data_IF_066807409098
#
_entry.id   IF_066807409098
#
_cell.length_a   1.000
_cell.length_b   1.000
_cell.length_c   1.000
_cell.angle_alpha   90.00
_cell.angle_beta   90.00
_cell.angle_gamma   90.00
#
_symmetry.space_group_name_H-M   'P 1'
#
loop_
_entity.id
_entity.type
_entity.pdbx_description
1 polymer ?
#
# COMPACT_ATOMS: atom_id res chain seq x y z
N UNK A 1 -5.22 -11.92 -16.32
CA UNK A 1 -4.25 -12.87 -16.55
C UNK A 1 -2.92 -11.57 -16.83
N UNK A 2 -2.07 -11.48 -15.97
CA UNK A 2 -1.06 -10.18 -15.97
C UNK A 2 0.41 -11.14 -16.21
N UNK A 3 0.69 -10.94 -17.36
CA UNK A 3 1.95 -11.33 -17.61
C UNK A 3 2.82 -10.02 -17.96
N UNK A 4 3.43 -9.93 -17.16
CA UNK A 4 4.20 -8.43 -16.78
C UNK A 4 5.11 -8.70 -16.32
N UNK A 5 6.77 -8.14 -17.19
CA UNK A 5 7.83 -9.08 -16.78
C UNK A 5 8.32 -10.53 -16.39
N UNK A 6 8.83 -11.41 -17.81
CA UNK A 6 9.30 -12.27 -16.81
C UNK A 6 10.32 -13.07 -16.52
N UNK A 7 10.72 -11.77 -15.18
CA UNK A 7 11.92 -11.93 -13.90
C UNK A 7 10.99 -12.66 -12.69
N UNK A 8 11.78 -13.84 -12.19
CA UNK A 8 11.48 -14.29 -11.25
C UNK A 8 11.79 -12.86 -9.75
N UNK A 9 11.19 -13.30 -9.30
CA UNK A 9 11.58 -12.39 -7.22
C UNK A 9 13.18 -12.24 -7.08
N UNK A 10 13.53 -13.43 -7.03
CA UNK A 10 15.29 -13.16 -7.23
C UNK A 10 15.91 -12.84 -7.82
N UNK A 11 15.68 -12.43 -9.43
CA UNK A 11 16.47 -11.60 -9.98
C UNK A 11 15.42 -9.97 -10.28
N UNK A 12 14.61 -9.94 -10.22
CA UNK A 12 13.82 -8.38 -9.80
C UNK A 12 15.43 -7.84 -8.68
N UNK A 13 15.05 -8.55 -7.32
CA UNK A 13 16.13 -8.19 -6.36
C UNK A 13 17.71 -7.80 -6.66
N UNK A 14 17.93 -8.62 -7.48
CA UNK A 14 19.58 -8.87 -8.44
C UNK A 14 19.52 -7.33 -8.67
N UNK A 15 18.61 -7.06 -10.14
CA UNK A 15 18.80 -6.21 -11.25
C UNK A 15 18.30 -4.88 -10.34
N UNK A 16 17.16 -4.65 -9.11
CA UNK A 16 17.17 -3.37 -8.61
C UNK A 16 18.78 -3.12 -7.97
N UNK A 17 19.34 -3.73 -6.84
CA UNK A 17 20.62 -3.71 -6.17
C UNK A 17 21.07 -3.32 -7.47
N UNK A 18 21.59 -3.78 -8.41
CA UNK A 18 22.54 -3.71 -9.48
C UNK A 18 22.47 -2.39 -10.20
N UNK A 19 21.23 -2.04 -10.71
CA UNK A 19 20.82 -0.41 -10.93
C UNK A 19 21.07 0.87 -10.06
N UNK A 20 21.07 0.10 -8.55
CA UNK A 20 20.95 1.32 -7.88
C UNK A 20 22.20 1.68 -7.44
N UNK A 21 23.55 1.06 -8.26
CA UNK A 21 24.60 1.34 -7.98
C UNK A 21 25.49 0.40 -7.49
N UNK A 22 25.10 -0.35 -6.63
CA UNK A 22 25.93 -1.47 -5.87
C UNK A 22 26.80 -2.34 -6.60
N UNK A 23 28.13 -3.29 -5.94
CA UNK A 23 28.68 -3.66 -6.63
C UNK A 23 28.56 -5.32 -6.45
N UNK A 24 28.83 -5.84 -7.21
CA UNK A 24 28.61 -7.40 -7.57
C UNK A 24 28.78 -8.00 -6.03
N UNK A 25 29.59 -7.80 -5.21
CA UNK A 25 30.15 -7.94 -3.88
C UNK A 25 29.03 -7.89 -2.88
N UNK A 26 28.77 -6.08 -2.89
CA UNK A 26 27.81 -5.93 -2.01
C UNK A 26 26.27 -6.69 -2.06
N UNK A 27 25.78 -6.21 -3.37
CA UNK A 27 24.42 -7.49 -3.97
C UNK A 27 24.90 -8.77 -3.40
N UNK A 28 25.78 -9.40 -3.62
CA UNK A 28 26.22 -10.74 -2.99
C UNK A 28 25.68 -11.43 -1.58
N UNK A 29 26.66 -10.34 -0.60
CA UNK A 29 26.81 -10.61 0.62
C UNK A 29 24.98 -10.03 1.19
N UNK A 30 24.39 -9.07 0.44
CA UNK A 30 23.08 -8.75 0.97
C UNK A 30 21.97 -9.88 0.49
N UNK A 31 22.32 -10.64 -0.68
CA UNK A 31 21.59 -11.71 -0.87
C UNK A 31 22.05 -12.97 -0.59
N UNK A 32 23.16 -13.27 0.45
CA UNK A 32 23.35 -14.58 0.83
C UNK A 32 24.04 -15.61 -0.19
N UNK A 33 24.80 -15.11 -1.78
CA UNK A 33 24.72 -15.94 -2.63
C UNK A 33 26.60 -14.80 -2.98
N UNK A 34 26.79 -16.19 -3.48
CA UNK A 34 28.33 -15.48 -4.48
C UNK A 34 28.32 -14.60 -4.85
N UNK A 35 29.49 -13.90 -5.16
CA UNK A 35 29.37 -12.56 -6.32
C UNK A 35 29.36 -13.16 -7.98
N UNK A 36 30.05 -14.57 -8.09
CA UNK A 36 30.06 -15.14 -9.62
C UNK A 36 28.42 -15.14 -9.96
N UNK A 37 27.76 -15.87 -8.63
CA UNK A 37 25.95 -15.78 -9.01
C UNK A 37 25.20 -14.76 -9.25
N UNK A 38 25.85 -13.44 -8.64
CA UNK A 38 25.42 -11.97 -9.15
C UNK A 38 25.63 -12.05 -10.55
N UNK A 39 26.96 -12.14 -11.00
CA UNK A 39 26.96 -12.47 -12.64
C UNK A 39 26.21 -12.82 -13.47
N UNK A 40 26.45 -14.02 -13.26
CA UNK A 40 25.40 -15.02 -14.03
C UNK A 40 23.92 -15.01 -14.07
N UNK A 41 23.56 -14.30 -13.33
CA UNK A 41 21.74 -13.81 -13.35
C UNK A 41 21.84 -12.53 -13.83
N UNK A 42 22.67 -11.73 -13.87
CA UNK A 42 22.38 -10.17 -14.95
C UNK A 42 22.54 -10.52 -16.36
N UNK A 43 23.08 -11.52 -16.91
CA UNK A 43 22.93 -11.99 -18.38
C UNK A 43 21.57 -12.24 -18.82
N UNK A 44 20.90 -12.92 -18.34
CA UNK A 44 19.79 -13.91 -18.49
C UNK A 44 18.54 -12.28 -18.07
N UNK A 45 19.02 -11.51 -16.95
CA UNK A 45 18.05 -10.40 -16.55
C UNK A 45 17.86 -9.63 -17.69
N UNK A 46 19.29 -8.56 -18.31
CA UNK A 46 19.94 -7.92 -19.45
C UNK A 46 18.88 -8.34 -20.80
N UNK A 47 19.10 -9.54 -21.23
CA UNK A 47 18.22 -10.01 -22.28
C UNK A 47 16.57 -10.38 -22.35
N UNK A 48 16.41 -10.26 -20.77
CA UNK A 48 15.02 -10.52 -20.39
C UNK A 48 14.00 -9.01 -20.45
N UNK A 49 15.22 -8.14 -19.98
CA UNK A 49 14.25 -6.88 -20.13
C UNK A 49 14.99 -6.15 -21.23
N UNK A 50 15.88 -6.97 -22.06
CA UNK A 50 15.61 -6.05 -23.12
C UNK A 50 17.46 -5.03 -23.02
N UNK A 51 17.85 -4.63 -22.10
CA UNK A 51 18.74 -3.48 -21.92
C UNK A 51 20.55 -4.11 -21.76
N UNK A 52 21.01 -3.39 -22.49
CA UNK A 52 22.47 -3.14 -22.75
C UNK A 52 23.64 -2.67 -21.93
N UNK A 53 23.07 -1.66 -21.01
CA UNK A 53 24.02 -0.92 -20.17
C UNK A 53 23.20 -0.54 -18.93
N UNK A 54 23.86 -0.63 -17.69
CA UNK A 54 23.57 0.02 -16.50
C UNK A 54 22.53 0.68 -16.26
N UNK A 55 22.86 1.92 -17.19
CA UNK A 55 22.03 3.10 -17.41
C UNK A 55 20.81 2.89 -17.66
N UNK A 56 20.31 2.20 -18.75
CA UNK A 56 19.42 1.40 -19.40
C UNK A 56 18.69 0.42 -18.39
N UNK A 57 18.93 -0.28 -17.38
CA UNK A 57 18.46 -0.81 -16.31
C UNK A 57 17.78 -0.40 -15.32
N UNK A 58 18.48 0.95 -14.97
CA UNK A 58 18.26 2.14 -14.29
C UNK A 58 16.67 2.56 -14.98
N UNK A 59 16.82 3.05 -15.68
CA UNK A 59 16.00 3.98 -16.62
C UNK A 59 14.51 2.79 -16.58
N UNK A 60 14.94 1.89 -16.85
CA UNK A 60 13.76 0.86 -17.19
C UNK A 60 12.78 0.69 -15.84
N UNK A 61 13.93 0.12 -14.80
CA UNK A 61 13.31 -0.03 -13.21
C UNK A 61 13.06 1.18 -12.72
N UNK A 62 13.34 2.57 -13.34
CA UNK A 62 12.90 3.85 -12.53
C UNK A 62 11.96 4.08 -13.25
N UNK A 63 11.29 3.71 -14.39
CA UNK A 63 10.04 3.74 -14.78
C UNK A 63 9.22 2.86 -13.97
N UNK A 64 9.28 1.61 -14.11
CA UNK A 64 8.17 0.77 -13.38
C UNK A 64 8.40 1.08 -11.96
N UNK A 65 9.21 1.58 -10.97
CA UNK A 65 8.97 2.03 -9.96
C UNK A 65 8.54 3.54 -9.83
N UNK A 66 8.52 4.41 -10.90
CA UNK A 66 7.75 5.88 -11.21
C UNK A 66 6.22 5.27 -11.32
N UNK A 67 5.71 3.96 -11.42
CA UNK A 67 4.17 3.63 -11.28
C UNK A 67 4.05 3.21 -10.22
N UNK A 68 5.06 2.76 -8.80
CA UNK A 68 4.82 2.19 -7.73
C UNK A 68 6.02 2.82 -6.47
N UNK A 69 6.50 3.73 -6.62
CA UNK A 69 7.40 4.27 -6.11
C UNK A 69 6.87 5.93 -5.19
N UNK A 70 6.02 6.40 -5.81
CA UNK A 70 5.01 7.85 -5.65
C UNK A 70 4.41 7.66 -4.62
N UNK A 71 4.00 6.21 -4.04
CA UNK A 71 2.98 6.41 -2.86
C UNK A 71 4.27 5.92 -1.51
N UNK A 72 5.44 5.83 -1.84
CA UNK A 72 5.95 4.64 -0.89
C UNK A 72 7.06 5.58 0.15
N UNK A 73 7.62 6.80 -0.60
CA UNK A 73 8.57 7.45 -0.13
C UNK A 73 8.69 8.83 1.28
N UNK A 74 6.77 8.84 1.28
CA UNK A 74 6.84 10.30 2.03
C UNK A 74 6.38 9.81 3.51
N UNK A 75 6.54 8.74 4.65
CA UNK A 75 6.35 8.60 5.53
C UNK A 75 7.34 8.05 6.56
N UNK A 76 7.73 7.84 7.74
CA UNK A 76 8.03 7.75 8.79
C UNK A 76 8.06 5.87 7.98
N UNK A 77 9.47 5.16 8.75
CA UNK A 77 9.46 3.57 8.53
C UNK A 77 8.11 2.49 8.66
N UNK A 78 7.69 2.25 7.99
CA UNK A 78 6.17 1.92 7.36
C UNK A 78 6.29 0.68 8.94
N UNK A 79 4.69 0.73 9.13
CA UNK A 79 4.53 -0.24 10.03
C UNK A 79 5.08 -1.87 9.36
N UNK A 80 5.48 -2.76 9.97
CA UNK A 80 5.53 -4.14 9.11
C UNK A 80 4.10 -4.49 8.93
N UNK A 81 3.29 -3.98 9.57
CA UNK A 81 1.94 -4.73 9.98
C UNK A 81 1.32 -3.73 8.84
N UNK A 82 0.36 -4.44 7.82
CA UNK A 82 -0.84 -4.21 7.28
C UNK A 82 -1.58 -2.66 8.63
N UNK A 83 -1.88 -1.41 7.58
CA UNK A 83 -2.58 -0.32 8.24
C UNK A 83 -3.77 -0.01 8.34
N UNK A 84 -4.71 0.57 8.55
CA UNK A 84 -5.78 0.96 8.23
C UNK A 84 -6.48 1.97 8.79
N UNK A 85 -7.04 3.13 7.97
CA UNK A 85 -7.72 3.91 8.73
C UNK A 85 -9.59 3.60 8.49
N UNK A 86 -10.01 3.71 9.36
CA UNK A 86 -11.60 3.62 9.06
C UNK A 86 -12.30 5.17 9.52
N UNK A 87 -12.95 5.77 8.26
CA UNK A 87 -13.43 6.77 8.05
C UNK A 87 -15.05 6.73 8.69
N UNK A 88 -15.29 8.11 9.30
CA UNK A 88 -16.81 7.85 9.58
C UNK A 88 -17.90 7.57 8.62
N UNK A 89 -18.48 6.10 8.42
CA UNK A 89 -19.95 6.29 7.80
C UNK A 89 -20.37 7.20 7.49
N UNK A 90 -21.02 6.87 6.43
CA UNK A 90 -21.93 8.12 5.82
C UNK A 90 -23.17 7.83 6.18
N UNK A 91 -23.87 8.65 6.78
CA UNK A 91 -25.59 8.66 6.89
C UNK A 91 -26.24 8.71 5.97
N UNK A 92 -26.41 7.50 5.16
CA UNK A 92 -27.69 7.85 3.68
C UNK A 92 -29.63 7.80 4.08
N UNK A 93 -29.32 7.21 5.28
CA UNK A 93 -30.97 7.75 5.90
C UNK A 93 -31.54 8.87 5.78
N UNK A 94 -32.56 9.18 5.45
CA UNK A 94 -33.57 10.50 5.14
C UNK A 94 -33.81 11.11 6.34
N UNK A 95 -33.11 10.51 7.55
CA UNK A 95 -32.70 10.78 8.78
C UNK A 95 -32.04 11.16 9.60
N UNK A 96 -31.99 12.77 10.19
CA UNK A 96 -30.50 13.07 10.68
C UNK A 96 -30.26 12.79 12.02
N UNK A 97 -31.42 12.21 12.76
CA UNK A 97 -31.26 11.24 14.05
C UNK A 97 -31.22 10.14 13.91
N UNK A 98 -30.67 9.10 12.83
CA UNK A 98 -29.57 8.40 12.55
C UNK A 98 -27.88 8.48 12.39
N UNK A 99 -27.86 10.01 12.63
CA UNK A 99 -26.05 9.89 12.29
C UNK A 99 -25.26 9.16 14.02
N UNK A 100 -26.23 9.26 14.81
CA UNK A 100 -25.32 8.54 16.19
C UNK A 100 -25.57 7.23 15.74
N UNK A 101 -26.18 6.33 14.81
CA UNK A 101 -26.21 4.73 14.81
C UNK A 101 -24.61 4.60 13.18
N UNK A 102 -24.73 5.64 12.40
CA UNK A 102 -23.48 5.23 11.89
C UNK A 102 -22.72 5.64 12.63
N UNK A 103 -21.79 6.90 13.29
CA UNK A 103 -21.10 7.20 13.87
C UNK A 103 -20.60 5.77 15.02
N UNK A 104 -22.14 5.25 15.60
CA UNK A 104 -21.61 4.20 16.31
C UNK A 104 -21.38 3.20 15.65
N UNK A 105 -21.96 2.55 14.16
CA UNK A 105 -21.11 1.21 13.31
C UNK A 105 -20.06 1.58 13.24
N UNK A 106 -19.37 3.27 13.08
CA UNK A 106 -18.01 3.45 12.52
C UNK A 106 -16.94 2.77 13.65
N UNK A 107 -17.22 3.47 14.74
CA UNK A 107 -16.66 3.00 16.30
C UNK A 107 -16.90 1.09 16.70
N UNK A 108 -17.71 0.65 16.15
CA UNK A 108 -17.58 -0.64 16.25
C UNK A 108 -16.76 -1.37 15.55
N UNK A 109 -16.97 -0.65 14.40
CA UNK A 109 -15.83 -1.34 13.42
C UNK A 109 -14.41 -1.25 13.88
N UNK A 110 -13.81 -0.32 13.95
CA UNK A 110 -12.93 0.51 14.74
C UNK A 110 -12.29 -0.39 16.29
N UNK A 111 -13.23 -0.85 16.71
CA UNK A 111 -13.57 -1.72 17.88
C UNK A 111 -12.88 -3.20 17.88
N UNK A 112 -13.59 -3.57 16.65
CA UNK A 112 -13.52 -5.16 16.12
C UNK A 112 -12.57 -5.26 15.53
N UNK A 113 -11.93 -4.63 14.78
CA UNK A 113 -10.53 -4.40 13.78
C UNK A 113 -9.30 -4.11 14.92
N UNK A 114 -9.41 -3.79 15.97
CA UNK A 114 -8.33 -3.16 16.74
C UNK A 114 -7.73 -4.66 17.79
N UNK A 115 -9.16 -5.24 17.72
CA UNK A 115 -8.75 -6.95 18.98
C UNK A 115 -8.11 -7.41 17.41
N UNK A 116 -7.46 -7.21 16.56
CA UNK A 116 -6.83 -7.62 15.12
C UNK A 116 -5.34 -7.13 15.77
N UNK A 117 -4.69 -8.69 15.91
CA UNK A 117 -2.80 -8.29 16.67
C UNK A 117 -2.19 -8.07 14.93
N UNK A 118 -2.59 -8.25 13.93
CA UNK A 118 -1.77 -8.35 12.64
C UNK A 118 -2.25 -7.07 11.90
N UNK A 119 -3.22 -5.94 12.40
CA UNK A 119 -3.95 -4.67 11.83
C UNK A 119 -3.00 -3.86 12.72
N UNK A 120 -2.63 -2.51 12.19
CA UNK A 120 -2.55 -1.47 12.75
C UNK A 120 -4.10 -0.56 12.70
N UNK A 121 -4.33 -0.02 13.83
CA UNK A 121 -5.70 1.04 13.26
C UNK A 121 -5.06 2.31 13.51
N UNK A 122 -5.08 3.21 12.92
CA UNK A 122 -5.78 4.50 13.23
C UNK A 122 -6.78 5.24 14.50
N UNK A 123 -6.40 5.74 15.31
CA UNK A 123 -7.49 5.69 16.21
C UNK A 123 -8.85 6.87 15.34
N UNK A 124 -10.08 6.72 15.88
CA UNK A 124 -11.00 7.51 15.73
C UNK A 124 -10.70 8.90 15.28
N UNK A 125 -10.34 10.01 16.45
CA UNK A 125 -10.46 11.09 16.55
C UNK A 125 -9.32 11.81 14.97
N UNK A 126 -8.54 10.77 14.57
CA UNK A 126 -7.94 11.16 13.19
C UNK A 126 -8.95 11.31 12.26
N UNK A 127 -9.28 10.06 11.87
CA UNK A 127 -10.36 9.97 11.12
C UNK A 127 -11.75 10.48 10.91
N UNK A 128 -12.58 11.01 11.88
CA UNK A 128 -13.46 12.15 12.07
C UNK A 128 -13.64 13.02 12.18
N UNK A 129 -12.10 13.72 11.67
CA UNK A 129 -12.21 15.19 10.93
C UNK A 129 -12.51 15.16 9.67
N UNK A 130 -12.25 14.06 9.25
CA UNK A 130 -12.76 14.41 7.52
C UNK A 130 -14.63 14.48 7.05
N UNK A 131 -15.07 13.67 8.61
CA UNK A 131 -16.63 13.42 8.05
C UNK A 131 -17.47 14.72 7.61
N UNK A 132 -18.03 14.33 6.82
CA UNK A 132 -19.08 15.28 5.95
C UNK A 132 -17.95 16.01 4.54
N UNK A 133 -17.06 15.62 4.95
CA UNK A 133 -16.07 16.22 3.84
C UNK A 133 -16.09 15.17 2.27
N UNK A 134 -15.96 15.98 1.21
CA UNK A 134 -15.60 15.17 -0.19
C UNK A 134 -13.80 15.06 -0.06
N UNK A 135 -13.33 14.38 0.92
CA UNK A 135 -12.13 13.98 0.77
C UNK A 135 -11.69 13.23 0.11
N UNK A 136 -10.76 13.10 -0.85
CA UNK A 136 -9.97 12.28 -1.36
C UNK A 136 -9.46 11.45 -0.49
N UNK A 137 -9.58 9.95 -0.84
CA UNK A 137 -9.44 8.95 -0.11
C UNK A 137 -7.99 8.50 -0.38
N UNK A 138 -7.04 8.69 -1.43
CA UNK A 138 -5.89 8.80 -0.96
C UNK A 138 -4.82 10.34 -0.54
N UNK A 139 -5.72 11.37 -0.48
CA UNK A 139 -5.27 12.43 0.59
C UNK A 139 -5.04 11.50 1.46
N UNK A 140 -6.41 11.24 2.41
CA UNK A 140 -6.66 11.25 3.62
C UNK A 140 -5.34 9.82 3.72
N UNK A 141 -5.20 8.57 3.19
CA UNK A 141 -4.39 7.59 3.17
C UNK A 141 -2.96 8.38 3.39
N UNK A 142 -2.67 9.31 3.10
CA UNK A 142 -1.44 10.12 3.50
C UNK A 142 -1.25 10.81 4.01
N UNK A 143 -2.61 11.87 4.36
CA UNK A 143 -1.91 12.56 5.44
C UNK A 143 -2.26 11.62 6.79
N UNK A 144 -3.02 10.15 6.94
CA UNK A 144 -2.88 9.65 7.75
C UNK A 144 -1.47 8.74 8.27
N UNK A 145 -0.86 8.70 7.19
CA UNK A 145 -0.02 7.47 6.89
C UNK A 145 -0.17 6.14 7.23
N UNK A 146 -1.88 5.72 6.60
CA UNK A 146 -2.24 4.32 6.52
C UNK A 146 -1.69 3.78 4.89
N UNK A 147 -2.14 2.39 4.68
CA UNK A 147 -1.67 1.54 3.42
C UNK A 147 -3.20 1.32 2.65
N UNK A 148 -4.35 1.59 3.87
CA UNK A 148 -5.63 0.86 3.42
C UNK A 148 -6.27 2.14 3.87
N UNK A 149 -7.55 2.62 3.34
CA UNK A 149 -8.77 3.18 4.06
C UNK A 149 -9.94 2.66 4.04
N UNK A 150 -10.86 2.26 4.47
CA UNK A 150 -11.99 2.22 4.29
C UNK A 150 -13.09 3.57 4.62
N UNK A 151 -13.84 3.07 3.77
CA UNK A 151 -15.49 4.72 3.79
C UNK A 151 -16.41 3.78 3.26
N UNK A 152 -17.32 3.97 3.65
CA UNK A 152 -18.78 3.14 3.43
C UNK A 152 -19.57 4.32 4.07
N UNK A 153 -21.18 3.81 3.49
CA UNK A 153 -22.26 4.54 3.73
C UNK A 153 -23.29 3.57 4.94
N UNK A 154 -24.22 3.90 5.85
CA UNK A 154 -25.25 2.80 6.46
C UNK A 154 -26.62 3.91 6.06
N UNK A 155 -27.40 2.96 5.83
CA UNK A 155 -28.88 3.30 5.62
C UNK A 155 -29.46 2.75 6.25
N UNK A 156 -30.89 3.28 7.64
CA UNK A 156 -31.36 2.62 8.17
C UNK A 156 -32.90 2.91 7.89
N UNK A 157 -33.69 1.95 7.24
CA UNK A 157 -35.13 2.05 7.28
C UNK A 157 -36.19 1.21 8.06
N UNK A 158 -36.74 1.21 9.42
CA UNK A 158 -37.48 0.48 10.64
C UNK A 158 -36.08 -0.72 10.93
N UNK A 159 -36.47 -1.58 10.90
CA UNK A 159 -35.33 -2.94 11.53
C UNK A 159 -34.75 -3.31 10.37
N UNK A 160 -34.63 -2.70 9.11
CA UNK A 160 -33.77 -3.11 8.04
C UNK A 160 -32.19 -2.05 7.87
N UNK A 161 -31.15 -2.85 7.79
CA UNK A 161 -30.33 -2.01 7.88
C UNK A 161 -28.77 -2.39 7.00
N UNK A 162 -28.88 -0.99 5.67
CA UNK A 162 -27.82 -1.90 4.46
C UNK A 162 -27.01 -1.17 4.73
N UNK A 163 -25.54 -1.53 4.56
CA UNK A 163 -24.17 -1.18 4.68
C UNK A 163 -23.23 -1.37 3.16
N UNK A 164 -22.86 -0.54 2.94
CA UNK A 164 -22.09 -0.17 1.58
C UNK A 164 -20.54 0.17 2.54
N UNK A 165 -19.79 -0.66 1.66
CA UNK A 165 -18.12 -0.28 1.86
C UNK A 165 -17.51 -0.63 0.81
#
# INVERSE_FOLDING_TARGET
MSERAGLSHREAQIAKAYAGGQTYQSIADTLCIAPSTVRTHLAPINRKLSVSSKLDLRDRLGAAEATKGDLDDAFPARPEKPSIAVLAFENMSDDPEQEYFSDGFSDDIITALSRSPWLFIIARNTTFTYKGSSVDVRRVAKDVGVRLVLEGSVRRSGDRVRVTA
#
